data_IF_386273569341
#
_entry.id   IF_386273569341
#
_cell.length_a   1.000
_cell.length_b   1.000
_cell.length_c   1.000
_cell.angle_alpha   90.00
_cell.angle_beta   90.00
_cell.angle_gamma   90.00
#
_symmetry.space_group_name_H-M   'P 1'
#
loop_
_entity.id
_entity.type
_entity.pdbx_description
1 polymer ?
#
# COMPACT_ATOMS: atom_id res chain seq x y z
N UNK A 1 16.37 -38.52 -10.85
CA UNK A 1 16.45 -37.11 -11.88
C UNK A 1 15.15 -37.63 -11.77
N UNK A 2 13.90 -36.55 -11.08
CA UNK A 2 13.00 -36.05 -11.10
C UNK A 2 12.08 -35.11 -11.68
N UNK A 3 11.80 -34.47 -12.73
CA UNK A 3 11.54 -33.75 -13.31
C UNK A 3 10.14 -33.12 -12.16
N UNK A 4 10.43 -31.91 -12.16
CA UNK A 4 8.68 -31.38 -11.54
C UNK A 4 8.01 -30.78 -12.76
N UNK A 5 6.93 -30.24 -12.65
CA UNK A 5 6.03 -30.22 -13.81
C UNK A 5 6.01 -28.44 -13.69
N UNK A 6 6.01 -27.90 -14.94
CA UNK A 6 5.65 -26.83 -15.59
C UNK A 6 4.25 -26.12 -15.08
N UNK A 7 3.94 -25.51 -14.16
CA UNK A 7 2.41 -24.64 -14.12
C UNK A 7 2.23 -23.99 -15.38
N UNK A 8 1.33 -24.60 -16.34
CA UNK A 8 1.04 -23.28 -16.81
C UNK A 8 -0.15 -22.25 -16.70
N UNK A 9 0.88 -21.33 -16.58
CA UNK A 9 -0.52 -20.44 -17.12
C UNK A 9 -0.87 -19.98 -17.81
N UNK A 10 -2.67 -20.05 -17.04
CA UNK A 10 -3.61 -19.87 -18.52
C UNK A 10 -4.41 -18.35 -18.11
N UNK A 11 -3.72 -17.47 -19.42
CA UNK A 11 -4.16 -16.32 -19.25
C UNK A 11 -6.18 -16.11 -19.81
N UNK A 12 -6.37 -15.67 -18.78
CA UNK A 12 -7.78 -14.61 -18.80
C UNK A 12 -7.81 -13.38 -18.68
N UNK A 13 -8.16 -13.12 -19.88
CA UNK A 13 -8.53 -11.89 -19.97
C UNK A 13 -9.42 -11.34 -19.41
N UNK A 14 -9.45 -10.43 -18.63
CA UNK A 14 -10.27 -9.31 -17.90
C UNK A 14 -9.55 -8.12 -17.87
N UNK A 15 -9.78 -6.64 -17.42
CA UNK A 15 -9.74 -5.54 -17.45
C UNK A 15 -8.26 -6.03 -16.40
N UNK A 16 -7.14 -5.97 -16.98
CA UNK A 16 -5.92 -6.14 -15.67
C UNK A 16 -5.87 -4.90 -14.40
N UNK A 17 -6.29 -3.87 -14.05
CA UNK A 17 -6.48 -2.77 -13.30
C UNK A 17 -7.33 -3.23 -12.13
N UNK A 18 -8.49 -3.91 -12.30
CA UNK A 18 -9.88 -4.03 -11.38
C UNK A 18 -9.36 -5.36 -10.55
N UNK A 19 -8.07 -6.09 -10.89
CA UNK A 19 -8.04 -6.70 -9.65
C UNK A 19 -6.65 -6.82 -9.33
N UNK A 20 -6.22 -5.40 -9.41
CA UNK A 20 -4.48 -5.32 -8.90
C UNK A 20 -5.02 -4.69 -7.27
N UNK A 21 -5.90 -3.92 -7.09
CA UNK A 21 -6.12 -3.61 -5.46
C UNK A 21 -7.17 -4.27 -5.19
N UNK A 22 -7.82 -5.42 -5.73
CA UNK A 22 -8.87 -6.51 -4.64
C UNK A 22 -8.92 -7.39 -3.84
N UNK A 23 -7.24 -7.49 -3.63
CA UNK A 23 -7.41 -9.10 -2.74
C UNK A 23 -7.08 -9.03 -1.19
N UNK A 24 -7.10 -8.07 -0.60
CA UNK A 24 -7.63 -8.00 0.92
C UNK A 24 -8.26 -7.25 1.10
N UNK A 25 -9.60 -6.41 1.44
CA UNK A 25 -10.34 -6.12 2.24
C UNK A 25 -9.56 -6.89 3.62
N UNK A 26 -8.87 -5.85 4.18
CA UNK A 26 -8.21 -6.73 5.35
C UNK A 26 -9.65 -7.33 6.12
N UNK A 27 -9.48 -8.93 6.93
CA UNK A 27 -9.47 -9.13 7.65
C UNK A 27 -9.40 -8.72 9.46
N UNK A 28 -8.43 -8.17 9.24
CA UNK A 28 -7.29 -7.61 10.55
C UNK A 28 -8.32 -6.18 10.85
N UNK A 29 -9.17 -5.64 10.52
CA UNK A 29 -9.99 -4.58 11.41
C UNK A 29 -10.51 -4.65 11.85
N UNK A 30 -11.03 -5.62 12.04
CA UNK A 30 -12.21 -6.34 13.39
C UNK A 30 -11.56 -6.05 14.54
N UNK A 31 -10.45 -5.56 15.02
CA UNK A 31 -9.54 -5.02 16.07
C UNK A 31 -9.58 -3.57 16.57
N UNK A 32 -10.16 -2.70 16.28
CA UNK A 32 -10.33 -1.58 18.03
C UNK A 32 -10.61 -0.89 17.03
N UNK A 33 -12.00 -0.25 17.79
CA UNK A 33 -12.88 1.07 17.58
C UNK A 33 -12.25 2.01 18.55
N UNK A 34 -11.28 1.91 18.57
CA UNK A 34 -9.97 2.91 19.71
C UNK A 34 -9.73 3.58 18.46
N UNK A 35 -10.47 5.24 18.37
CA UNK A 35 -9.96 6.25 17.33
C UNK A 35 -8.24 6.25 17.90
N UNK A 36 -7.35 7.00 16.73
CA UNK A 36 -5.80 7.00 17.01
C UNK A 36 -5.67 7.93 18.37
N UNK A 37 -4.54 7.50 19.38
CA UNK A 37 -4.56 8.36 19.99
C UNK A 37 -3.69 9.23 19.62
N UNK A 38 -4.03 10.66 19.33
CA UNK A 38 -3.36 11.79 18.79
C UNK A 38 -1.83 11.38 19.07
N UNK A 39 -1.26 11.28 17.24
CA UNK A 39 0.09 10.95 17.99
C UNK A 39 0.80 10.11 17.67
N UNK A 40 0.03 8.74 17.51
CA UNK A 40 0.22 7.30 17.35
C UNK A 40 -0.10 6.61 16.03
N UNK A 41 0.77 6.29 15.45
CA UNK A 41 0.62 5.50 14.01
C UNK A 41 1.07 3.87 14.04
N UNK A 42 -0.08 2.84 13.36
CA UNK A 42 0.56 1.32 13.37
C UNK A 42 1.03 1.34 11.88
N UNK A 43 2.13 1.18 11.41
CA UNK A 43 2.48 0.37 10.29
C UNK A 43 2.86 -1.34 10.12
N UNK A 44 2.10 -1.84 9.35
CA UNK A 44 1.78 -3.27 9.25
C UNK A 44 2.95 -3.48 8.03
N UNK A 45 3.62 -4.54 7.73
CA UNK A 45 4.49 -4.84 6.77
C UNK A 45 3.36 -6.08 6.21
N UNK A 46 2.49 -5.81 5.14
CA UNK A 46 1.84 -6.63 4.41
C UNK A 46 2.22 -7.13 3.35
N UNK A 47 3.56 -7.93 3.48
CA UNK A 47 4.33 -8.78 2.02
C UNK A 47 3.90 -10.17 2.71
N UNK A 48 4.21 -10.64 4.20
CA UNK A 48 3.82 -11.90 4.50
C UNK A 48 2.64 -12.25 5.54
N UNK A 49 1.92 -11.18 5.13
CA UNK A 49 0.22 -11.55 5.77
C UNK A 49 -0.45 -12.28 4.99
N UNK A 50 0.08 -13.82 5.13
CA UNK A 50 -0.99 -14.63 3.96
C UNK A 50 -1.62 -15.82 5.26
N UNK A 51 -2.40 -15.97 4.79
CA UNK A 51 -3.28 -16.85 5.74
C UNK A 51 -3.30 -17.60 7.12
N UNK A 52 -3.68 -16.65 8.08
CA UNK A 52 -3.60 -16.76 9.19
C UNK A 52 -2.14 -16.60 10.35
N UNK A 53 -1.18 -15.81 9.49
CA UNK A 53 -0.43 -14.95 10.17
C UNK A 53 -0.44 -13.61 10.71
N UNK A 54 -0.16 -12.89 11.23
CA UNK A 54 -0.55 -11.44 11.35
C UNK A 54 0.69 -10.97 11.33
N UNK A 55 0.43 -9.83 10.16
CA UNK A 55 1.16 -8.90 9.79
C UNK A 55 2.00 -8.15 10.99
N UNK A 56 3.79 -8.11 10.81
CA UNK A 56 4.77 -7.30 12.16
C UNK A 56 4.12 -6.41 12.27
N UNK A 57 3.42 -5.77 13.43
CA UNK A 57 3.49 -4.42 13.65
C UNK A 57 4.34 -3.56 14.05
N UNK A 58 4.70 -2.23 13.53
CA UNK A 58 5.27 -0.73 14.57
C UNK A 58 4.41 -0.26 14.42
N UNK A 59 4.54 0.65 16.13
CA UNK A 59 4.34 1.53 16.50
C UNK A 59 5.25 3.17 16.46
N UNK A 60 4.55 4.14 15.86
CA UNK A 60 5.29 5.03 15.50
C UNK A 60 4.26 6.61 16.06
N UNK A 61 5.35 6.79 16.64
CA UNK A 61 4.71 8.37 17.67
C UNK A 61 4.88 9.79 16.75
N UNK A 62 5.91 9.46 15.90
CA UNK A 62 6.04 11.15 14.89
C UNK A 62 5.92 10.80 13.62
N UNK A 63 6.52 11.83 13.04
CA UNK A 63 6.76 11.77 11.69
C UNK A 63 8.23 11.22 10.94
N UNK A 64 8.71 11.65 11.66
CA UNK A 64 10.34 11.22 11.88
C UNK A 64 10.69 9.54 12.44
N UNK A 65 10.44 9.25 12.91
CA UNK A 65 9.47 7.82 13.34
C UNK A 65 9.35 6.83 12.08
N UNK A 66 7.96 7.55 11.19
CA UNK A 66 7.36 6.93 10.41
C UNK A 66 8.17 6.83 8.85
N UNK A 67 8.88 8.54 8.77
CA UNK A 67 10.21 7.83 7.64
C UNK A 67 11.13 7.28 7.56
N UNK A 68 11.72 6.98 8.98
CA UNK A 68 12.85 6.29 9.34
C UNK A 68 12.24 4.56 9.01
N UNK A 69 10.90 4.46 9.86
CA UNK A 69 10.36 3.25 9.38
C UNK A 69 9.84 2.41 7.87
N UNK A 70 9.41 3.58 7.52
CA UNK A 70 8.99 3.40 5.84
C UNK A 70 10.04 3.23 5.19
N UNK A 71 11.34 4.19 5.65
CA UNK A 71 12.64 3.75 4.46
C UNK A 71 13.55 2.61 4.91
N UNK A 72 13.37 2.19 6.33
CA UNK A 72 13.98 0.27 6.34
C UNK A 72 13.00 -0.18 5.79
N UNK A 73 11.79 -0.25 5.69
CA UNK A 73 10.94 -0.94 4.68
C UNK A 73 11.20 -1.32 3.30
N UNK A 74 10.87 0.18 2.58
CA UNK A 74 11.60 0.63 1.10
C UNK A 74 13.01 -0.31 1.27
N UNK A 75 13.85 -0.52 1.90
CA UNK A 75 15.00 -1.14 1.79
C UNK A 75 15.13 -2.36 1.29
N UNK A 76 14.03 -3.21 1.41
CA UNK A 76 14.00 -4.18 1.60
C UNK A 76 13.78 -4.69 -0.30
N UNK A 77 12.44 -6.11 -0.51
CA UNK A 77 11.91 -6.27 -2.03
C UNK A 77 10.59 -5.25 -1.47
N UNK A 78 10.31 -4.59 -2.96
CA UNK A 78 9.42 -4.28 -2.91
C UNK A 78 7.92 -4.76 -2.26
N UNK A 79 7.55 -4.17 -1.43
CA UNK A 79 6.61 -4.26 -0.60
C UNK A 79 5.15 -3.66 -0.35
N UNK A 80 4.20 -3.85 0.23
CA UNK A 80 2.82 -3.15 0.21
C UNK A 80 2.77 -3.08 1.98
N UNK A 81 2.77 -1.83 2.51
CA UNK A 81 2.70 -1.66 3.85
C UNK A 81 1.10 -1.07 4.45
N UNK A 82 0.56 -1.32 5.08
CA UNK A 82 -0.38 -0.74 5.77
C UNK A 82 -0.68 -0.15 6.97
N UNK A 83 -1.07 1.18 7.10
CA UNK A 83 -1.00 2.44 7.75
C UNK A 83 -2.49 3.01 8.27
N UNK A 84 -2.91 2.71 9.17
CA UNK A 84 -4.22 2.89 10.09
C UNK A 84 -4.75 4.26 10.05
N UNK A 85 -5.70 5.21 9.46
CA UNK A 85 -6.36 6.15 9.51
C UNK A 85 -6.82 6.40 11.13
N UNK A 86 -8.46 6.02 10.52
CA UNK A 86 -9.49 6.53 11.54
C UNK A 86 -10.58 5.34 10.84
N UNK A 87 -10.92 4.91 11.75
CA UNK A 87 -12.53 4.15 12.00
C UNK A 87 -12.12 2.73 11.19
N UNK A 88 -12.96 2.50 10.12
CA UNK A 88 -12.41 1.95 9.05
C UNK A 88 -11.71 2.56 7.53
N UNK A 89 -10.56 3.04 7.96
CA UNK A 89 -9.92 3.63 6.63
C UNK A 89 -8.65 3.90 7.41
N UNK A 90 -8.21 3.23 5.58
CA UNK A 90 -6.07 3.14 5.71
C UNK A 90 -5.36 3.39 4.85
N UNK A 91 -4.28 3.33 4.48
CA UNK A 91 -3.35 3.73 3.50
C UNK A 91 -2.80 2.36 3.26
N UNK A 92 -2.63 1.85 1.72
CA UNK A 92 -1.87 0.94 1.75
C UNK A 92 -1.02 1.79 0.66
N UNK A 93 0.43 1.22 1.02
CA UNK A 93 1.53 2.11 0.39
C UNK A 93 2.69 1.05 -0.09
N UNK A 94 2.76 1.13 -1.56
CA UNK A 94 3.67 0.28 -2.39
C UNK A 94 5.18 0.96 -1.90
N UNK A 95 5.99 0.27 -1.32
CA UNK A 95 7.60 0.52 -1.44
C UNK A 95 8.43 -0.29 -1.91
N UNK A 96 9.19 0.51 -3.45
CA UNK A 96 9.53 -0.35 -4.28
C UNK A 96 11.19 0.55 -4.94
N UNK A 97 11.88 1.05 -4.14
CA UNK A 97 12.88 1.73 -3.73
C UNK A 97 12.37 3.01 -4.61
N UNK A 98 12.92 3.93 -5.62
CA UNK A 98 12.60 5.14 -5.74
C UNK A 98 11.47 5.24 -6.37
N UNK A 99 10.53 4.53 -6.37
CA UNK A 99 9.00 4.34 -6.72
C UNK A 99 7.90 3.44 -5.92
N UNK A 100 6.97 4.28 -5.60
CA UNK A 100 5.64 3.90 -4.61
C UNK A 100 4.45 4.12 -5.04
N UNK A 101 3.53 3.65 -4.32
CA UNK A 101 1.91 3.99 -4.61
C UNK A 101 1.14 4.46 -3.55
N UNK A 102 0.09 5.15 -3.27
CA UNK A 102 -0.37 5.28 -2.25
C UNK A 102 -1.85 5.29 -2.22
N UNK A 103 -2.34 4.00 -1.43
CA UNK A 103 -4.09 3.82 -1.95
C UNK A 103 -4.48 4.20 -1.05
N UNK A 104 -5.62 5.03 -0.79
CA UNK A 104 -6.45 5.00 0.13
C UNK A 104 -7.80 4.36 0.49
N UNK A 105 -8.17 2.95 1.14
CA UNK A 105 -8.83 2.00 1.35
C UNK A 105 -10.24 2.58 2.40
N UNK A 106 -11.30 2.73 1.59
CA UNK A 106 -12.28 2.34 2.95
C UNK A 106 -12.97 0.92 3.22
N UNK A 107 -13.17 0.27 4.24
CA UNK A 107 -13.54 -1.09 4.37
C UNK A 107 -15.18 -0.87 4.37
N UNK A 108 -15.93 -0.03 4.95
CA UNK A 108 -17.67 -0.17 4.60
C UNK A 108 -18.01 1.31 4.48
N UNK A 109 -18.87 1.35 3.24
CA UNK A 109 -18.85 1.04 2.06
C UNK A 109 -17.81 0.26 1.39
N UNK A 110 -17.01 -0.56 0.76
CA UNK A 110 -16.00 -0.92 0.17
C UNK A 110 -15.11 0.17 -0.97
N UNK A 111 -14.73 1.24 -0.57
CA UNK A 111 -13.67 2.24 -1.68
C UNK A 111 -12.30 1.86 -1.42
N UNK A 112 -11.76 2.31 -2.73
CA UNK A 112 -10.12 2.16 -3.09
C UNK A 112 -9.80 3.18 -3.91
N UNK A 113 -9.54 4.86 -3.35
CA UNK A 113 -8.58 5.36 -4.46
C UNK A 113 -7.03 5.49 -4.29
N UNK A 114 -6.42 5.67 -5.81
CA UNK A 114 -4.81 5.95 -5.59
C UNK A 114 -4.60 6.71 -5.96
N UNK A 115 -3.50 7.61 -4.87
CA UNK A 115 -3.09 9.03 -5.66
C UNK A 115 -2.22 9.11 -6.82
N UNK A 116 -2.49 10.08 -7.66
CA UNK A 116 -1.71 10.93 -9.05
C UNK A 116 -0.12 11.13 -8.22
N UNK A 117 0.19 11.21 -9.15
CA UNK A 117 1.81 12.13 -9.07
C UNK A 117 1.79 13.64 -9.50
N UNK A 118 1.90 14.68 -9.01
CA UNK A 118 1.12 15.80 -8.90
C UNK A 118 2.29 16.25 -10.13
N UNK A 119 3.47 16.03 -10.35
CA UNK A 119 4.14 16.52 -11.19
C UNK A 119 4.91 15.33 -12.27
N UNK A 120 4.71 15.45 -13.54
CA UNK A 120 5.48 14.44 -14.69
C UNK A 120 7.29 14.07 -13.32
N UNK A 121 7.10 13.06 -12.88
CA UNK A 121 8.18 12.35 -12.65
C UNK A 121 9.38 12.32 -13.66
N UNK A 122 10.43 12.51 -13.49
CA UNK A 122 11.38 11.82 -14.87
C UNK A 122 11.21 10.17 -15.41
N UNK A 123 12.69 9.93 -16.06
CA UNK A 123 12.57 8.88 -16.21
C UNK A 123 11.81 7.65 -15.70
N UNK A 124 10.92 6.86 -15.57
CA UNK A 124 9.76 6.45 -14.83
C UNK A 124 10.00 5.06 -15.40
N UNK A 125 10.00 3.87 -14.65
CA UNK A 125 9.13 2.54 -15.10
C UNK A 125 8.04 2.35 -15.91
N UNK A 126 7.91 1.71 -16.78
CA UNK A 126 6.67 1.13 -17.47
C UNK A 126 5.52 0.08 -15.79
N UNK A 127 6.13 -0.23 -15.37
CA UNK A 127 5.02 -1.13 -13.96
C UNK A 127 6.74 -1.29 -12.74
N UNK A 128 5.89 -1.23 -11.80
CA UNK A 128 6.72 -2.52 -10.63
C UNK A 128 6.06 -3.04 -10.13
N UNK A 129 6.22 -4.09 -9.54
CA UNK A 129 6.16 -5.62 -8.57
C UNK A 129 6.02 -5.03 -7.06
N UNK A 130 5.03 -4.72 -6.47
CA UNK A 130 4.78 -4.44 -5.21
C UNK A 130 4.44 -6.66 -4.36
N UNK A 131 5.12 -6.88 -3.45
CA UNK A 131 4.49 -8.51 -2.76
C UNK A 131 3.09 -7.58 -1.47
N UNK A 132 2.06 -8.51 -1.69
CA UNK A 132 1.13 -8.25 -0.44
C UNK A 132 0.37 -9.45 -0.40
N UNK A 133 0.85 -9.94 1.09
CA UNK A 133 -0.23 -11.10 1.35
C UNK A 133 0.87 -12.83 0.45
N UNK A 134 1.77 -12.49 0.32
CA UNK A 134 2.75 -13.02 -0.39
C UNK A 134 2.30 -13.66 -1.82
N UNK A 135 1.79 -12.16 -2.75
CA UNK A 135 1.23 -12.40 -3.55
C UNK A 135 2.01 -11.10 -4.56
N UNK A 136 2.04 -11.21 -5.72
CA UNK A 136 2.90 -10.20 -6.57
C UNK A 136 1.88 -9.41 -7.29
N UNK A 137 1.53 -8.13 -7.17
CA UNK A 137 0.75 -7.36 -8.03
C UNK A 137 1.61 -6.04 -8.71
N UNK A 138 1.37 -6.07 -10.21
CA UNK A 138 1.95 -5.40 -10.97
C UNK A 138 1.40 -3.79 -10.85
N UNK A 139 1.61 -2.77 -10.81
CA UNK A 139 1.31 -1.45 -10.09
C UNK A 139 2.21 -0.75 -11.65
N UNK A 140 0.96 -0.33 -12.51
CA UNK A 140 1.31 0.47 -13.65
C UNK A 140 1.74 2.24 -13.35
N UNK A 141 2.44 2.07 -14.35
CA UNK A 141 3.98 3.60 -14.54
C UNK A 141 2.48 5.11 -14.07
N UNK A 142 1.41 4.85 -14.35
CA UNK A 142 0.47 6.11 -13.96
C UNK A 142 0.13 6.20 -12.41
N UNK A 143 0.15 5.03 -11.42
CA UNK A 143 0.17 5.39 -10.47
C UNK A 143 1.57 5.02 -9.56
N UNK A 144 2.36 5.16 -10.34
CA UNK A 144 3.96 4.98 -9.74
C UNK A 144 4.00 6.57 -9.52
N UNK A 145 4.40 6.60 -8.14
CA UNK A 145 5.13 8.52 -7.42
C UNK A 145 6.15 7.85 -7.21
N UNK A 146 7.39 8.82 -7.00
CA UNK A 146 8.32 9.17 -6.85
C UNK A 146 8.23 8.84 -5.01
N UNK A 147 8.76 7.92 -4.48
CA UNK A 147 9.05 8.01 -2.39
C UNK A 147 8.53 8.76 -2.20
N UNK A 148 9.93 10.07 -1.99
CA UNK A 148 9.87 11.16 -1.72
C UNK A 148 8.13 11.66 -1.57
N UNK A 149 7.79 12.09 -2.74
CA UNK A 149 6.38 11.93 -2.99
C UNK A 149 5.30 11.44 -2.01
N UNK A 150 5.13 10.40 -2.69
CA UNK A 150 4.77 9.29 -1.45
C UNK A 150 4.43 9.47 0.08
N UNK A 151 5.69 9.54 0.15
CA UNK A 151 6.14 9.97 1.79
C UNK A 151 5.27 11.29 1.93
N UNK A 152 5.03 12.71 1.40
CA UNK A 152 4.31 13.39 1.59
C UNK A 152 2.75 13.08 1.64
N UNK A 153 2.57 12.27 0.66
CA UNK A 153 1.06 11.72 0.46
C UNK A 153 0.18 11.09 2.04
N UNK A 154 1.18 10.28 2.31
CA UNK A 154 1.02 9.70 3.75
C UNK A 154 1.29 10.45 5.00
N UNK A 155 2.23 11.21 4.62
CA UNK A 155 1.89 12.41 6.23
C UNK A 155 0.63 13.16 6.14
N UNK A 156 0.53 13.50 5.28
CA UNK A 156 -0.52 14.85 4.73
C UNK A 156 -2.13 13.79 5.10
N UNK A 157 -2.11 12.56 4.89
CA UNK A 157 -3.41 11.91 4.57
C UNK A 157 -3.25 11.34 6.31
N UNK A 158 -2.27 11.54 7.17
CA UNK A 158 -2.45 10.93 8.76
C UNK A 158 -2.37 11.93 9.70
N UNK A 159 -2.17 13.10 9.27
CA UNK A 159 -2.63 14.35 9.76
C UNK A 159 -4.18 15.14 9.80
N UNK A 160 -4.56 14.28 8.22
CA UNK A 160 -5.67 14.65 8.06
C UNK A 160 -6.78 13.63 8.59
N UNK A 161 -6.58 11.93 8.94
CA UNK A 161 -7.70 11.16 9.49
C UNK A 161 -8.14 10.71 7.94
N UNK A 162 -7.47 10.88 7.06
CA UNK A 162 -8.12 10.49 5.66
C UNK A 162 -7.15 11.24 4.77
N UNK A 163 -7.94 10.83 3.24
CA UNK A 163 -7.16 11.31 1.80
C UNK A 163 -7.08 13.02 2.48
N UNK A 164 -6.04 13.33 1.74
CA UNK A 164 -5.50 14.43 1.26
C UNK A 164 -5.91 15.13 0.26
N UNK A 165 -6.58 16.60 0.16
CA UNK A 165 -7.23 17.05 -0.78
C UNK A 165 -6.38 17.79 -1.60
N UNK A 166 -4.89 18.18 -1.13
CA UNK A 166 -3.98 18.43 -2.22
C UNK A 166 -3.29 17.38 -2.81
N UNK A 167 -4.21 16.32 -3.01
CA UNK A 167 -3.71 15.04 -3.64
C UNK A 167 -4.51 14.66 -4.64
N UNK A 168 -4.65 14.34 -5.79
CA UNK A 168 -5.58 13.94 -6.95
C UNK A 168 -5.39 12.58 -6.40
N UNK A 169 -6.84 12.36 -6.81
CA UNK A 169 -7.43 10.62 -6.28
C UNK A 169 -8.20 10.09 -7.35
N UNK A 170 -7.57 8.69 -7.84
CA UNK A 170 -8.24 8.19 -8.96
C UNK A 170 -8.87 6.74 -8.40
N UNK A 171 -10.01 6.50 -8.31
CA UNK A 171 -10.94 5.34 -7.97
C UNK A 171 -10.63 3.86 -8.86
N UNK A 172 -10.60 3.21 -8.03
CA UNK A 172 -10.07 1.99 -8.57
C UNK A 172 -10.52 0.49 -8.32
#
# INVERSE_FOLDING_TARGET
MKSIHALKLTAATASGVERIFSQAAAPWLNRSATGGVEGVWRVKDLADSCLGREAPEVIVADEQGLRAELARLASLEPRVVGIELSGNEYLQVGLGGPWAFVEHVVDEPWKAEVALPRVGAGPKPESVWFVCSGQGSEIPARYLLPTAEALEAVVECLRLGGASPAWEWELV
#
